data_IF_149862796673
#
_entry.id   IF_149862796673
#
_cell.length_a   1.000
_cell.length_b   1.000
_cell.length_c   1.000
_cell.angle_alpha   90.00
_cell.angle_beta   90.00
_cell.angle_gamma   90.00
#
_symmetry.space_group_name_H-M   'P 1'
#
loop_
_entity.id
_entity.type
_entity.pdbx_description
1 polymer ?
#
# COMPACT_ATOMS: atom_id res chain seq x y z
N UNK A 1 15.28 19.06 17.82
CA UNK A 1 14.03 18.41 16.97
C UNK A 1 12.92 19.43 17.68
N UNK A 2 11.65 19.48 16.57
CA UNK A 2 10.49 20.27 17.32
C UNK A 2 9.65 19.27 18.09
N UNK A 3 9.44 19.56 19.26
CA UNK A 3 8.52 19.21 20.53
C UNK A 3 7.36 19.57 19.98
N UNK A 4 6.04 18.83 19.73
CA UNK A 4 4.98 19.36 20.55
C UNK A 4 4.19 19.96 21.23
N UNK A 5 3.90 20.97 21.38
CA UNK A 5 3.64 21.58 22.45
C UNK A 5 2.73 20.89 23.61
N UNK A 6 2.30 19.65 23.54
CA UNK A 6 1.31 18.87 24.31
C UNK A 6 2.08 17.59 24.70
N UNK A 7 3.60 17.38 24.12
CA UNK A 7 3.77 16.45 24.75
C UNK A 7 5.50 16.52 25.69
N UNK A 8 6.08 15.92 26.29
CA UNK A 8 7.42 15.65 26.61
C UNK A 8 8.45 15.79 25.64
N UNK A 9 10.08 16.26 25.14
CA UNK A 9 10.91 15.88 24.20
C UNK A 9 11.00 14.02 24.29
N UNK A 10 10.99 13.69 25.79
CA UNK A 10 11.16 11.39 25.61
C UNK A 10 9.89 11.04 25.36
N UNK A 11 8.43 11.85 25.50
CA UNK A 11 7.12 11.25 24.75
C UNK A 11 6.86 11.08 23.19
N UNK A 12 7.68 12.36 22.97
CA UNK A 12 8.04 13.00 21.38
C UNK A 12 8.57 11.44 20.72
N UNK A 13 9.71 11.49 21.47
CA UNK A 13 11.19 10.27 20.86
C UNK A 13 10.62 8.35 21.24
N UNK A 14 9.58 8.72 21.83
CA UNK A 14 8.87 6.53 22.41
C UNK A 14 8.32 6.63 20.87
N UNK A 15 6.95 7.82 20.99
CA UNK A 15 6.08 7.41 19.69
C UNK A 15 7.35 7.75 18.64
N UNK A 16 7.87 8.26 18.14
CA UNK A 16 8.69 8.18 17.33
C UNK A 16 9.43 6.96 16.95
N UNK A 17 9.88 6.52 17.47
CA UNK A 17 11.13 4.94 18.00
C UNK A 17 10.03 4.01 17.46
N UNK A 18 8.94 4.06 17.96
CA UNK A 18 7.96 2.95 18.03
C UNK A 18 7.22 3.02 16.62
N UNK A 19 6.53 4.26 16.25
CA UNK A 19 6.67 4.03 14.67
C UNK A 19 7.47 3.45 13.45
N UNK A 20 8.53 4.32 13.66
CA UNK A 20 9.72 3.82 13.05
C UNK A 20 10.35 1.94 13.32
N UNK A 21 10.31 1.47 14.20
CA UNK A 21 10.47 0.38 14.59
C UNK A 21 9.03 -0.52 13.89
N UNK A 22 8.26 -0.34 13.79
CA UNK A 22 6.66 -1.06 13.24
C UNK A 22 6.91 -0.92 11.64
N UNK A 23 7.37 0.45 11.17
CA UNK A 23 6.91 1.17 9.65
C UNK A 23 7.98 0.06 8.75
N UNK A 24 9.37 0.40 9.11
CA UNK A 24 11.13 0.65 8.78
C UNK A 24 10.95 -0.65 8.05
N UNK A 25 10.77 -1.91 8.76
CA UNK A 25 11.34 -3.32 8.20
C UNK A 25 10.60 -3.73 7.05
N UNK A 26 9.49 -3.02 6.72
CA UNK A 26 8.87 -2.98 5.31
C UNK A 26 9.25 -2.47 4.25
N UNK A 27 9.92 -1.54 4.46
CA UNK A 27 10.93 -0.55 3.35
C UNK A 27 12.51 -0.94 3.58
N UNK A 28 13.02 -1.97 3.71
CA UNK A 28 13.99 -2.57 3.46
C UNK A 28 14.60 -3.07 2.10
N UNK A 29 15.32 -2.97 1.39
CA UNK A 29 15.60 -2.75 -0.44
C UNK A 29 16.92 -3.52 -0.38
N UNK A 30 17.77 -3.42 -1.78
CA UNK A 30 18.93 -3.84 -2.23
C UNK A 30 19.84 -2.36 -1.43
N UNK A 31 21.02 -2.33 -0.43
CA UNK A 31 21.64 -1.50 -0.33
C UNK A 31 21.51 -0.33 1.09
N UNK A 32 20.21 -0.98 1.12
CA UNK A 32 19.86 -0.23 2.61
C UNK A 32 19.37 -1.99 3.32
N UNK A 33 20.21 -1.50 5.07
CA UNK A 33 19.99 -2.45 6.04
C UNK A 33 18.62 -1.52 6.65
N UNK A 34 18.28 -2.32 7.75
CA UNK A 34 17.20 -2.37 8.55
C UNK A 34 17.35 -1.02 9.62
N UNK A 35 18.47 -1.06 9.96
CA UNK A 35 19.22 0.13 10.11
C UNK A 35 19.30 1.37 9.60
N UNK A 36 19.67 1.35 8.70
CA UNK A 36 19.85 2.62 7.73
C UNK A 36 18.45 3.00 7.47
N UNK A 37 17.39 2.25 7.06
CA UNK A 37 16.18 2.72 7.17
C UNK A 37 15.08 3.05 8.34
N UNK A 38 15.99 2.57 9.25
CA UNK A 38 15.58 3.27 11.09
C UNK A 38 15.77 4.54 11.00
N UNK A 39 17.19 5.27 10.47
CA UNK A 39 17.95 6.10 10.54
C UNK A 39 16.71 6.91 9.42
N UNK A 40 16.81 6.71 8.80
CA UNK A 40 16.16 7.96 7.37
C UNK A 40 14.95 7.73 7.74
N UNK A 41 14.07 7.01 8.45
CA UNK A 41 12.67 7.45 9.06
C UNK A 41 12.44 8.23 10.36
N UNK A 42 13.28 7.96 11.36
CA UNK A 42 14.23 9.46 12.18
C UNK A 42 13.99 10.16 11.72
N UNK A 43 14.88 10.54 10.38
CA UNK A 43 15.11 11.98 10.01
C UNK A 43 13.61 12.33 9.58
N UNK A 44 13.14 11.84 8.84
CA UNK A 44 11.55 12.04 8.07
C UNK A 44 10.53 12.45 9.13
N UNK A 45 10.53 11.96 10.14
CA UNK A 45 9.49 11.98 11.56
C UNK A 45 10.01 13.28 12.12
N UNK A 46 10.93 13.52 12.24
CA UNK A 46 11.71 14.75 12.72
C UNK A 46 11.78 16.06 12.11
N UNK A 47 11.29 16.02 10.85
CA UNK A 47 11.00 16.98 9.91
C UNK A 47 9.90 17.55 9.72
N UNK A 48 8.63 16.15 10.10
CA UNK A 48 7.60 16.30 9.85
C UNK A 48 6.74 16.89 11.20
N UNK A 49 7.23 17.29 12.12
CA UNK A 49 7.13 17.63 13.73
C UNK A 49 6.78 18.85 13.92
N UNK A 50 7.14 19.81 12.86
CA UNK A 50 6.80 21.23 12.57
C UNK A 50 5.28 21.73 12.25
N UNK A 51 4.73 20.26 11.37
CA UNK A 51 3.49 20.08 10.75
C UNK A 51 2.63 19.97 11.30
N UNK A 52 2.86 19.21 12.80
CA UNK A 52 1.95 18.24 13.46
C UNK A 52 0.99 19.48 14.28
N UNK A 53 -0.53 19.39 14.21
CA UNK A 53 -1.69 20.16 14.68
C UNK A 53 -2.05 19.88 15.56
N UNK A 54 -1.71 18.98 16.00
CA UNK A 54 -2.44 18.04 17.61
C UNK A 54 -3.39 17.62 17.34
N UNK A 55 -4.12 17.82 16.37
CA UNK A 55 -5.62 17.81 15.96
C UNK A 55 -6.21 16.01 16.43
N UNK A 56 -5.11 14.69 15.81
CA UNK A 56 -4.93 13.47 15.95
C UNK A 56 -3.66 13.22 16.40
N UNK A 57 -3.83 11.77 16.78
CA UNK A 57 -2.34 11.63 17.79
C UNK A 57 -1.12 11.30 16.84
N UNK A 58 -0.15 11.76 17.39
CA UNK A 58 1.20 12.01 17.00
C UNK A 58 1.24 10.85 16.20
N UNK A 59 1.27 9.23 16.56
CA UNK A 59 0.96 7.57 16.23
C UNK A 59 1.28 7.60 14.43
N UNK A 60 -0.48 8.07 14.40
CA UNK A 60 -1.28 8.78 13.44
C UNK A 60 -0.88 9.69 12.38
N UNK A 61 -0.49 10.29 12.84
CA UNK A 61 0.22 11.68 11.69
C UNK A 61 1.48 10.99 11.41
N UNK A 62 2.43 10.61 12.28
CA UNK A 62 3.70 10.05 12.06
C UNK A 62 3.79 8.39 10.95
N UNK A 63 2.41 8.06 11.24
CA UNK A 63 2.73 6.76 10.44
C UNK A 63 2.21 6.74 9.37
N UNK A 64 1.20 7.66 8.92
CA UNK A 64 0.91 8.29 7.42
C UNK A 64 2.21 9.43 7.14
N UNK A 65 2.32 9.96 7.29
CA UNK A 65 3.50 10.16 6.74
C UNK A 65 4.70 9.80 6.42
N UNK A 66 5.33 8.95 7.31
CA UNK A 66 6.42 7.91 7.13
C UNK A 66 6.30 6.91 6.36
N UNK A 67 5.46 6.53 6.16
CA UNK A 67 5.04 5.40 5.01
C UNK A 67 4.91 5.92 3.68
N UNK A 68 4.27 7.09 3.80
CA UNK A 68 4.23 7.61 2.02
C UNK A 68 5.90 8.43 1.52
N UNK A 69 6.76 9.13 2.82
CA UNK A 69 7.70 9.33 2.20
C UNK A 69 8.51 8.22 2.23
N UNK A 70 8.94 6.80 2.96
CA UNK A 70 9.30 5.85 2.55
C UNK A 70 8.85 5.21 1.33
N UNK A 71 8.07 5.30 0.31
CA UNK A 71 7.39 4.68 -0.52
C UNK A 71 8.25 5.87 -1.77
N UNK A 72 8.82 7.05 -1.77
CA UNK A 72 9.33 7.81 -2.31
C UNK A 72 11.03 7.60 -1.90
N UNK A 73 11.31 7.42 -0.98
CA UNK A 73 12.61 6.99 -0.35
C UNK A 73 12.94 5.92 -1.45
N UNK A 74 12.55 4.86 -1.08
CA UNK A 74 12.69 3.43 -2.08
C UNK A 74 12.65 3.46 -3.55
N UNK A 75 11.91 4.52 -3.89
CA UNK A 75 11.36 4.65 -5.42
C UNK A 75 12.44 5.45 -5.59
N UNK A 76 13.16 6.33 -5.26
CA UNK A 76 14.52 7.53 -5.70
C UNK A 76 15.55 6.40 -5.80
N UNK A 77 15.36 5.64 -4.61
CA UNK A 77 17.06 5.19 -4.23
C UNK A 77 17.42 3.47 -5.12
N UNK A 78 16.02 2.81 -5.13
CA UNK A 78 16.49 1.47 -5.56
C UNK A 78 16.67 1.01 -6.82
N UNK A 79 16.78 2.22 -7.55
CA UNK A 79 17.70 2.22 -9.04
C UNK A 79 18.76 2.21 -8.80
N UNK A 80 20.18 1.49 -9.02
CA UNK A 80 21.37 1.65 -9.11
C UNK A 80 21.36 2.50 -10.13
N UNK A 81 21.87 3.67 -9.86
CA UNK A 81 22.64 4.68 -11.14
C UNK A 81 22.79 4.07 -12.79
N UNK A 82 21.88 4.83 -13.73
CA UNK A 82 21.89 3.86 -15.11
C UNK A 82 20.89 3.26 -15.38
N UNK A 83 19.60 2.94 -15.55
CA UNK A 83 18.53 3.00 -15.40
C UNK A 83 17.32 3.50 -15.24
N UNK A 84 16.99 4.75 -15.57
CA UNK A 84 16.23 5.83 -15.55
C UNK A 84 15.32 5.48 -16.36
N UNK A 85 14.67 4.64 -17.33
CA UNK A 85 13.99 3.85 -18.29
C UNK A 85 12.94 3.02 -17.34
N UNK A 86 13.54 2.09 -16.50
CA UNK A 86 13.01 1.07 -15.92
C UNK A 86 12.52 1.25 -14.53
N UNK A 87 12.53 2.63 -14.31
CA UNK A 87 12.01 3.19 -12.73
C UNK A 87 10.11 2.98 -13.19
N UNK A 88 9.79 3.70 -14.40
CA UNK A 88 8.40 3.53 -14.23
C UNK A 88 7.63 1.78 -14.84
N UNK A 89 8.58 1.13 -15.08
CA UNK A 89 7.59 -0.47 -15.34
C UNK A 89 7.93 -1.21 -13.93
N UNK A 90 9.05 -1.22 -13.53
CA UNK A 90 9.32 -2.10 -12.37
C UNK A 90 8.92 -1.35 -10.99
N UNK A 91 7.40 -1.35 -11.17
CA UNK A 91 7.22 -0.60 -9.09
C UNK A 91 7.43 -2.04 -8.37
N UNK A 92 8.53 -1.93 -7.23
CA UNK A 92 8.29 -3.08 -6.42
C UNK A 92 6.80 -3.49 -5.78
N UNK A 93 6.69 -4.96 -5.95
CA UNK A 93 5.23 -5.15 -5.36
C UNK A 93 4.88 -5.13 -4.18
N UNK A 94 5.93 -5.11 -3.53
CA UNK A 94 6.06 -3.98 -1.72
C UNK A 94 5.04 -3.32 -1.45
N UNK A 95 4.72 -1.93 -2.97
CA UNK A 95 4.01 -0.95 -2.45
C UNK A 95 2.61 -1.01 -2.67
N UNK A 96 2.37 -2.17 -2.95
CA UNK A 96 0.82 -2.15 -3.89
C UNK A 96 -0.49 -2.38 -2.54
N UNK A 97 -0.01 -2.88 -1.66
CA UNK A 97 -0.92 -3.87 -0.46
C UNK A 97 -0.83 -3.25 1.01
N UNK A 98 -0.38 -1.59 1.03
CA UNK A 98 -0.49 -1.21 2.62
C UNK A 98 -1.35 -0.42 3.08
N UNK A 99 -2.81 -0.11 2.39
CA UNK A 99 -4.00 0.56 2.79
C UNK A 99 -4.65 -0.67 3.80
N UNK A 100 -4.27 -1.68 4.63
CA UNK A 100 -4.99 -2.44 4.93
C UNK A 100 -4.10 -2.93 6.12
N UNK A 101 -4.84 -2.03 6.89
CA UNK A 101 -4.34 -2.77 8.92
C UNK A 101 -5.29 -3.97 9.18
N UNK A 102 -5.12 -5.02 8.72
CA UNK A 102 -5.70 -6.27 8.77
C UNK A 102 -5.55 -7.21 9.98
N UNK A 103 -7.14 -7.15 10.60
CA UNK A 103 -6.87 -8.66 11.66
C UNK A 103 -6.70 -10.24 10.99
N UNK A 104 -5.78 -10.53 11.72
CA UNK A 104 -5.38 -11.77 10.73
C UNK A 104 -6.43 -12.87 11.06
N UNK A 105 -8.18 -12.59 11.97
CA UNK A 105 -8.50 -13.84 11.75
C UNK A 105 -9.73 -13.71 10.73
N UNK A 106 -10.06 -12.55 9.90
CA UNK A 106 -11.02 -12.12 8.84
C UNK A 106 -10.36 -12.92 7.88
N UNK A 107 -9.20 -12.63 7.82
CA UNK A 107 -8.36 -13.05 6.06
C UNK A 107 -8.84 -14.67 5.68
N UNK A 108 -8.45 -15.66 6.62
CA UNK A 108 -8.86 -17.15 6.08
C UNK A 108 -10.64 -17.28 5.72
N UNK A 109 -11.30 -16.86 6.38
CA UNK A 109 -12.48 -16.91 5.63
C UNK A 109 -12.73 -15.97 4.50
N UNK A 110 -11.98 -15.12 3.87
CA UNK A 110 -12.02 -14.23 3.43
C UNK A 110 -11.21 -14.59 2.07
N UNK A 111 -10.06 -15.37 2.36
CA UNK A 111 -9.64 -15.44 1.05
C UNK A 111 -9.98 -16.67 0.22
N UNK A 112 -10.81 -17.90 1.26
CA UNK A 112 -11.68 -19.07 0.83
C UNK A 112 -12.37 -18.43 -0.38
N UNK A 113 -13.14 -17.06 0.39
CA UNK A 113 -14.43 -16.83 -0.51
C UNK A 113 -13.77 -15.97 -1.84
N UNK A 114 -13.24 -15.18 -1.68
CA UNK A 114 -12.42 -14.38 -3.10
C UNK A 114 -12.09 -15.18 -4.10
N UNK A 115 -11.27 -16.69 -3.44
CA UNK A 115 -10.75 -17.59 -4.48
C UNK A 115 -11.57 -18.14 -5.33
N UNK A 116 -13.23 -18.78 -4.74
CA UNK A 116 -14.44 -19.25 -5.35
C UNK A 116 -14.77 -18.53 -6.09
N UNK A 117 -15.33 -17.09 -5.93
CA UNK A 117 -15.23 -16.09 -6.44
C UNK A 117 -14.60 -15.67 -7.87
N UNK A 118 -13.63 -15.79 -7.78
CA UNK A 118 -12.53 -15.25 -8.79
C UNK A 118 -12.68 -16.95 -9.86
N UNK A 119 -12.63 -18.06 -9.52
CA UNK A 119 -12.95 -19.26 -10.18
C UNK A 119 -14.21 -19.23 -10.90
N UNK A 120 -15.57 -18.69 -10.01
CA UNK A 120 -16.05 -18.31 -10.78
C UNK A 120 -16.57 -17.35 -11.52
N UNK A 121 -16.08 -16.68 -12.61
CA UNK A 121 -15.96 -15.34 -12.79
C UNK A 121 -14.58 -15.79 -14.47
N UNK A 122 -13.47 -16.86 -14.46
CA UNK A 122 -13.06 -17.02 -15.17
C UNK A 122 -13.93 -18.07 -15.52
N UNK A 123 -14.30 -19.31 -15.16
CA UNK A 123 -15.47 -19.64 -15.84
C UNK A 123 -16.40 -19.48 -16.59
N UNK A 124 -17.00 -18.61 -16.11
CA UNK A 124 -18.76 -18.00 -16.50
C UNK A 124 -18.10 -16.72 -17.44
N UNK A 125 -17.10 -15.97 -17.54
CA UNK A 125 -16.66 -15.03 -18.19
C UNK A 125 -16.75 -15.15 -19.92
N UNK A 126 -17.45 -14.74 -20.91
CA UNK A 126 -17.49 -14.50 -21.89
C UNK A 126 -16.38 -14.82 -22.77
N UNK A 127 -16.01 -15.24 -23.96
CA UNK A 127 -14.19 -15.01 -24.54
C UNK A 127 -13.69 -13.77 -24.92
N UNK A 128 -15.06 -12.84 -25.35
CA UNK A 128 -14.97 -11.59 -25.63
C UNK A 128 -14.41 -10.49 -24.94
N UNK A 129 -14.79 -10.80 -23.73
CA UNK A 129 -14.31 -9.60 -22.37
C UNK A 129 -13.00 -10.27 -21.59
N UNK A 130 -12.68 -11.62 -21.64
CA UNK A 130 -11.49 -11.97 -21.16
C UNK A 130 -10.18 -10.97 -20.81
N UNK A 131 -9.86 -10.60 -22.42
CA UNK A 131 -9.40 -9.58 -22.54
C UNK A 131 -9.09 -7.95 -21.96
N UNK A 132 -10.31 -7.54 -21.10
CA UNK A 132 -10.98 -6.13 -20.83
C UNK A 132 -10.52 -6.91 -19.00
N UNK A 133 -11.02 -7.96 -18.94
CA UNK A 133 -10.90 -8.24 -17.29
C UNK A 133 -9.39 -8.58 -17.00
N UNK A 134 -8.69 -8.98 -17.77
CA UNK A 134 -7.51 -9.00 -17.91
C UNK A 134 -6.68 -7.78 -17.37
N UNK A 135 -7.25 -6.65 -18.58
CA UNK A 135 -6.49 -5.38 -18.32
C UNK A 135 -6.53 -4.69 -17.27
N UNK A 136 -8.06 -5.55 -16.27
CA UNK A 136 -8.74 -4.20 -15.06
C UNK A 136 -7.81 -5.31 -14.18
N UNK A 137 -7.83 -6.42 -14.17
CA UNK A 137 -6.56 -7.25 -12.80
C UNK A 137 -5.29 -6.22 -12.71
N UNK A 138 -4.73 -6.42 -13.81
CA UNK A 138 -3.32 -5.79 -14.03
C UNK A 138 -3.33 -4.05 -14.09
N UNK A 139 -4.68 -3.19 -13.94
CA UNK A 139 -4.46 -2.28 -13.44
C UNK A 139 -3.91 -1.51 -15.12
N UNK A 140 -4.27 -1.49 -16.31
CA UNK A 140 -4.19 -1.52 -17.26
C UNK A 140 -5.36 -0.73 -17.73
N UNK A 141 -5.45 -0.02 -18.70
CA UNK A 141 -6.68 0.77 -18.93
C UNK A 141 -7.14 0.34 -20.02
N UNK A 142 -8.39 0.58 -19.92
CA UNK A 142 -10.07 -0.02 -20.30
C UNK A 142 -11.02 1.50 -20.59
N UNK A 143 -11.36 1.50 -21.93
CA UNK A 143 -12.31 2.20 -21.87
C UNK A 143 -13.34 1.91 -20.66
N UNK A 144 -14.08 3.28 -20.24
CA UNK A 144 -15.33 3.75 -19.31
C UNK A 144 -16.40 2.92 -19.84
N UNK A 145 -17.08 2.98 -20.56
CA UNK A 145 -18.27 1.90 -21.20
C UNK A 145 -17.95 0.74 -21.31
N UNK A 146 -16.84 0.52 -21.29
CA UNK A 146 -16.57 -1.04 -21.93
C UNK A 146 -15.97 -1.90 -20.03
N UNK A 147 -15.94 -1.12 -19.53
CA UNK A 147 -15.28 -1.82 -17.85
C UNK A 147 -16.62 -1.29 -17.41
N UNK A 148 -17.36 -0.89 -17.60
CA UNK A 148 -18.58 -0.77 -16.94
C UNK A 148 -19.48 -2.43 -17.43
N UNK A 149 -19.25 -2.59 -18.92
CA UNK A 149 -20.04 -3.97 -19.54
C UNK A 149 -19.42 -5.01 -18.68
N UNK A 150 -17.86 -5.32 -18.57
CA UNK A 150 -17.19 -6.34 -18.22
C UNK A 150 -17.87 -6.18 -16.46
N UNK A 151 -17.87 -4.77 -15.82
CA UNK A 151 -18.44 -5.12 -14.07
C UNK A 151 -19.41 -5.91 -13.90
N UNK A 152 -20.55 -5.53 -14.88
CA UNK A 152 -22.09 -5.65 -14.70
C UNK A 152 -22.32 -7.15 -15.43
N UNK A 153 -21.21 -7.52 -15.67
CA UNK A 153 -21.22 -9.33 -16.13
C UNK A 153 -20.50 -9.73 -15.00
N UNK A 154 -19.54 -9.41 -14.53
CA UNK A 154 -19.39 -9.71 -12.96
C UNK A 154 -19.91 -10.10 -11.86
N UNK A 155 -20.77 -8.91 -12.19
CA UNK A 155 -21.66 -9.07 -10.83
C UNK A 155 -23.27 -10.00 -11.29
N UNK A 156 -23.55 -9.93 -12.42
CA UNK A 156 -24.49 -10.95 -12.61
C UNK A 156 -23.75 -12.62 -12.50
N UNK A 157 -22.37 -12.60 -12.80
CA UNK A 157 -21.99 -14.20 -12.84
C UNK A 157 -21.74 -14.30 -10.91
N UNK A 158 -21.49 -13.37 -10.19
CA UNK A 158 -22.10 -13.16 -8.63
C UNK A 158 -22.96 -13.40 -8.12
N UNK A 159 -24.28 -12.91 -8.64
CA UNK A 159 -25.32 -13.04 -8.05
C UNK A 159 -25.87 -14.43 -8.11
N UNK A 160 -25.67 -14.81 -9.80
CA UNK A 160 -26.14 -15.90 -9.98
C UNK A 160 -25.14 -17.51 -8.98
N UNK A 161 -23.80 -17.04 -8.80
CA UNK A 161 -23.01 -17.95 -7.56
C UNK A 161 -23.54 -17.78 -6.54
N UNK A 162 -24.69 -16.92 -6.10
CA UNK A 162 -24.55 -16.83 -4.62
C UNK A 162 -23.57 -15.67 -3.46
N UNK A 163 -22.52 -14.98 -4.21
CA UNK A 163 -21.54 -14.66 -3.65
C UNK A 163 -21.64 -13.14 -4.11
N UNK A 164 -23.33 -12.52 -4.21
CA UNK A 164 -23.71 -10.83 -4.30
C UNK A 164 -24.79 -10.85 -3.57
#
# INVERSE_FOLDING_TARGET
MHVPPNMTEEQTLAEITKVIDRIAPRYTFYGYELDDIKQESFIICADALPRYDATRPLENFLAVHLSNRLKNFVRDNHFIKGEDEKKKIVMPGQLVNEQTILDDREEKDNILDYSEMTSAVDRKLPAEYRSDYLKIINDVYVPKKRKEEVLGLIHEILEEGGHA
#
